data_IF_668956159362
#
_entry.id   IF_668956159362
#
_cell.length_a   1.000
_cell.length_b   1.000
_cell.length_c   1.000
_cell.angle_alpha   90.00
_cell.angle_beta   90.00
_cell.angle_gamma   90.00
#
_symmetry.space_group_name_H-M   'P 1'
#
loop_
_entity.id
_entity.type
_entity.pdbx_description
1 polymer ?
#
# COMPACT_ATOMS: atom_id res chain seq x y z
N UNK A 1 -19.29 17.09 -54.02
CA UNK A 1 -18.30 17.39 -52.78
C UNK A 1 -17.85 19.03 -52.80
N UNK A 2 -18.12 18.76 -51.67
CA UNK A 2 -17.62 20.59 -51.11
C UNK A 2 -17.73 20.25 -49.85
N UNK A 3 -16.81 20.62 -48.75
CA UNK A 3 -16.14 20.54 -47.52
C UNK A 3 -16.74 21.78 -47.01
N UNK A 4 -17.44 21.28 -45.70
CA UNK A 4 -17.44 22.78 -44.57
C UNK A 4 -17.13 22.89 -43.83
N UNK A 5 -16.49 22.54 -42.88
CA UNK A 5 -16.05 22.78 -41.45
C UNK A 5 -16.93 22.37 -40.42
N UNK A 6 -16.41 21.61 -39.23
CA UNK A 6 -16.41 20.87 -38.06
C UNK A 6 -16.55 22.45 -37.17
N UNK A 7 -17.51 22.68 -36.71
CA UNK A 7 -18.21 23.70 -35.69
C UNK A 7 -17.25 23.21 -34.34
N UNK A 8 -16.18 24.34 -33.58
CA UNK A 8 -15.29 23.95 -32.52
C UNK A 8 -17.03 24.70 -31.85
N UNK A 9 -16.60 23.68 -29.96
CA UNK A 9 -17.43 23.79 -29.20
C UNK A 9 -16.02 24.50 -28.16
N UNK A 10 -16.57 25.62 -27.42
CA UNK A 10 -15.51 26.22 -26.77
C UNK A 10 -15.86 25.91 -25.38
N UNK A 11 -15.08 25.55 -24.71
CA UNK A 11 -15.69 25.52 -22.76
C UNK A 11 -14.61 26.78 -22.17
N UNK A 12 -14.90 28.30 -22.34
CA UNK A 12 -14.11 29.30 -21.65
C UNK A 12 -14.16 28.91 -20.00
N UNK A 13 -13.02 28.46 -19.94
CA UNK A 13 -13.13 29.36 -18.42
C UNK A 13 -12.94 28.69 -17.02
N UNK A 14 -12.06 27.35 -16.79
CA UNK A 14 -11.43 27.18 -15.64
C UNK A 14 -10.52 27.31 -15.18
N UNK A 15 -9.62 28.22 -14.73
CA UNK A 15 -8.12 28.39 -14.46
C UNK A 15 -7.66 27.09 -13.73
N UNK A 16 -7.22 26.15 -13.78
CA UNK A 16 -6.42 25.55 -12.97
C UNK A 16 -5.14 26.60 -12.67
N UNK A 17 -5.44 27.38 -11.89
CA UNK A 17 -4.19 27.36 -11.28
C UNK A 17 -3.51 26.37 -10.00
N UNK A 18 -2.56 26.01 -10.95
CA UNK A 18 -1.42 24.96 -10.11
C UNK A 18 -0.92 25.77 -9.11
N UNK A 19 -0.93 25.12 -7.51
CA UNK A 19 -0.75 25.93 -6.50
C UNK A 19 1.08 25.77 -6.97
N UNK A 20 1.59 26.94 -7.14
CA UNK A 20 2.68 26.80 -7.36
C UNK A 20 4.18 26.04 -6.77
N UNK A 21 5.19 25.64 -6.89
CA UNK A 21 5.97 24.67 -6.28
C UNK A 21 7.23 25.59 -5.83
N UNK A 22 6.46 25.93 -4.47
CA UNK A 22 6.64 27.05 -3.66
C UNK A 22 6.56 26.60 -2.00
N UNK A 23 7.22 25.05 -1.93
CA UNK A 23 7.08 24.52 -0.90
C UNK A 23 8.44 23.90 -0.10
N UNK A 24 9.45 24.25 -1.25
CA UNK A 24 10.61 24.33 -0.35
C UNK A 24 11.27 25.66 -0.14
N UNK A 25 10.87 25.89 0.69
CA UNK A 25 11.53 27.63 1.94
C UNK A 25 10.59 27.77 2.57
N UNK A 26 9.52 27.22 3.23
CA UNK A 26 8.59 28.15 4.67
C UNK A 26 9.22 27.05 6.00
N UNK A 27 10.06 27.40 6.92
CA UNK A 27 9.85 26.76 8.10
C UNK A 27 8.37 26.68 8.80
N UNK A 28 7.48 25.31 8.04
CA UNK A 28 6.64 24.84 8.17
C UNK A 28 6.57 24.02 9.52
N UNK A 29 6.01 24.54 10.72
CA UNK A 29 6.18 23.80 12.04
C UNK A 29 5.41 22.20 11.90
N UNK A 30 6.05 21.52 11.66
CA UNK A 30 5.55 19.93 11.47
C UNK A 30 5.36 19.79 13.29
N UNK A 31 4.12 18.43 12.98
CA UNK A 31 3.25 17.96 12.39
C UNK A 31 1.96 19.27 11.93
N UNK A 32 1.41 19.39 10.97
CA UNK A 32 0.48 20.01 10.47
C UNK A 32 -0.85 18.42 10.28
N UNK A 33 -1.93 19.27 11.60
CA UNK A 33 -3.21 18.17 11.23
C UNK A 33 -4.31 18.98 10.87
N UNK A 34 -4.95 18.39 9.87
CA UNK A 34 -5.89 18.90 9.30
C UNK A 34 -7.35 18.18 9.05
N UNK A 35 -8.47 18.37 9.54
CA UNK A 35 -9.80 18.10 9.22
C UNK A 35 -10.43 18.09 8.00
N UNK A 36 -10.35 17.16 6.99
CA UNK A 36 -11.35 17.57 5.85
C UNK A 36 -12.89 17.77 5.76
N UNK A 37 -13.41 18.77 4.86
CA UNK A 37 -14.66 18.32 4.80
C UNK A 37 -15.55 17.22 4.22
N UNK A 38 -14.18 16.78 3.39
CA UNK A 38 -14.88 15.22 3.01
C UNK A 38 -14.96 14.04 4.32
N UNK A 39 -14.58 14.43 5.28
CA UNK A 39 -14.60 13.68 6.34
C UNK A 39 -14.02 12.59 6.81
N UNK A 40 -12.39 13.12 6.54
CA UNK A 40 -11.40 12.68 6.97
C UNK A 40 -9.54 13.29 7.36
N UNK A 41 -9.09 12.98 8.36
CA UNK A 41 -8.21 13.55 8.92
C UNK A 41 -6.65 13.29 8.24
N UNK A 42 -5.90 14.16 7.94
CA UNK A 42 -4.39 14.64 7.32
C UNK A 42 -3.97 14.81 8.26
N UNK A 43 -2.62 14.18 8.64
CA UNK A 43 -1.33 14.39 9.34
C UNK A 43 0.06 14.32 8.21
N UNK A 44 0.32 15.56 7.95
CA UNK A 44 1.39 15.87 7.15
C UNK A 44 2.54 15.77 7.93
N UNK A 45 3.66 15.24 8.12
CA UNK A 45 4.92 14.84 8.26
C UNK A 45 6.07 15.06 7.71
N UNK A 46 7.21 15.27 8.31
CA UNK A 46 8.62 16.15 7.53
C UNK A 46 9.15 14.55 6.39
N UNK A 47 9.68 15.49 5.60
CA UNK A 47 9.98 14.12 4.49
C UNK A 47 8.54 13.40 3.58
N UNK A 48 7.81 14.56 3.48
CA UNK A 48 6.69 14.46 2.82
C UNK A 48 5.58 12.86 2.63
N UNK A 49 5.99 12.54 4.51
CA UNK A 49 5.14 11.12 4.49
C UNK A 49 3.57 12.30 5.19
N UNK A 50 2.45 11.97 4.76
CA UNK A 50 0.82 12.38 4.33
C UNK A 50 0.44 10.55 5.52
N UNK A 51 0.04 11.08 6.44
CA UNK A 51 -1.17 10.07 7.99
C UNK A 51 -2.59 10.60 7.23
N UNK A 52 -3.43 9.74 6.36
CA UNK A 52 -4.67 9.67 5.95
C UNK A 52 -5.72 9.38 7.20
N UNK A 53 -6.57 9.28 8.02
CA UNK A 53 -7.26 8.23 8.28
C UNK A 53 -8.78 8.49 9.07
N UNK A 54 -9.82 7.98 9.34
CA UNK A 54 -11.34 8.02 9.24
C UNK A 54 -11.62 7.80 10.45
N UNK A 55 -12.65 8.51 11.20
CA UNK A 55 -12.87 8.14 12.31
C UNK A 55 -13.36 7.16 12.61
N UNK A 56 -13.32 6.13 11.89
CA UNK A 56 -13.52 4.19 12.46
C UNK A 56 -11.84 3.95 12.08
N UNK A 57 -11.04 4.60 11.90
CA UNK A 57 -9.54 4.19 11.95
C UNK A 57 -9.37 3.11 11.26
N UNK A 58 -9.91 3.17 10.04
CA UNK A 58 -9.07 3.10 8.37
C UNK A 58 -7.96 4.28 8.35
N UNK A 59 -7.04 3.46 7.91
CA UNK A 59 -5.46 4.88 7.83
C UNK A 59 -4.99 4.10 6.32
N UNK A 60 -4.37 5.33 5.64
CA UNK A 60 -3.36 5.39 4.81
C UNK A 60 -2.28 6.33 4.71
N UNK A 61 -1.40 5.80 4.64
CA UNK A 61 0.33 6.46 4.73
C UNK A 61 0.44 6.53 3.10
N UNK A 62 1.05 8.03 2.75
CA UNK A 62 1.20 7.84 1.48
C UNK A 62 2.92 9.11 1.34
N UNK A 63 3.95 8.38 0.90
CA UNK A 63 5.22 9.53 0.35
C UNK A 63 4.68 9.41 -1.00
N UNK A 64 4.71 10.71 -1.47
CA UNK A 64 5.00 11.21 -2.89
C UNK A 64 5.82 10.01 -3.67
N UNK A 65 5.72 9.69 -4.46
CA UNK A 65 6.38 9.03 -5.78
C UNK A 65 7.52 7.86 -4.80
N UNK A 66 7.52 7.59 -3.33
CA UNK A 66 8.01 6.41 -2.97
C UNK A 66 7.23 5.35 -2.53
N UNK A 67 5.97 5.58 -2.00
CA UNK A 67 5.01 4.43 -1.54
C UNK A 67 4.07 4.97 -1.46
N UNK A 68 3.10 4.16 -1.16
CA UNK A 68 1.47 4.20 -0.23
C UNK A 68 1.23 2.66 0.31
N UNK A 69 0.24 3.17 1.15
CA UNK A 69 -0.48 1.81 1.81
C UNK A 69 -1.36 2.07 2.91
N UNK A 70 -2.39 1.22 2.83
CA UNK A 70 -3.54 0.94 3.63
C UNK A 70 -3.91 -0.11 4.27
N UNK A 71 -4.52 -0.13 5.77
CA UNK A 71 -5.41 -0.34 6.35
C UNK A 71 -6.82 -0.32 6.74
N UNK A 72 -7.90 -1.19 6.02
CA UNK A 72 -9.09 -0.42 6.53
C UNK A 72 -9.67 -0.57 7.64
N UNK A 73 -10.91 -0.15 8.10
CA UNK A 73 -11.41 -0.12 9.88
C UNK A 73 -11.47 -1.45 9.55
N UNK A 74 -12.09 -2.26 9.23
CA UNK A 74 -12.90 -3.85 9.14
C UNK A 74 -11.90 -4.69 9.46
N UNK A 75 -10.25 -4.35 9.54
CA UNK A 75 -9.02 -5.45 9.01
C UNK A 75 -9.47 -6.39 7.40
N UNK A 76 -10.05 -6.13 6.59
CA UNK A 76 -10.78 -6.84 5.82
C UNK A 76 -9.93 -7.09 4.71
N UNK A 77 -9.19 -5.58 4.43
CA UNK A 77 -8.49 -5.03 3.65
C UNK A 77 -6.88 -4.14 3.98
N UNK A 78 -5.91 -4.67 3.44
CA UNK A 78 -4.78 -3.58 3.66
C UNK A 78 -3.90 -4.04 2.39
N UNK A 79 -2.95 -2.75 2.22
CA UNK A 79 -2.15 -3.39 0.77
C UNK A 79 -0.75 -2.32 0.68
N UNK A 80 0.05 -2.67 0.39
CA UNK A 80 1.28 -2.05 -0.33
C UNK A 80 1.44 -1.28 -1.80
N UNK A 81 1.87 -0.46 -2.03
CA UNK A 81 1.71 0.18 -3.41
C UNK A 81 3.30 0.97 -3.29
N UNK A 82 4.39 -0.08 -4.00
CA UNK A 82 5.54 0.45 -4.13
C UNK A 82 5.90 0.17 -5.59
N UNK A 83 7.22 0.92 -5.55
CA UNK A 83 7.59 0.89 -6.71
C UNK A 83 8.27 -0.21 -7.64
N UNK A 84 8.72 -1.01 -6.46
CA UNK A 84 9.14 -2.97 -6.76
C UNK A 84 8.06 -3.67 -6.41
N UNK A 85 6.88 -3.55 -5.56
CA UNK A 85 5.94 -4.14 -5.44
C UNK A 85 4.68 -3.93 -5.38
N UNK A 86 3.21 -4.77 -4.96
CA UNK A 86 1.61 -4.16 -5.44
C UNK A 86 1.52 -5.50 -4.41
N UNK A 87 1.11 -5.17 -3.58
CA UNK A 87 0.52 -6.38 -2.37
C UNK A 87 -0.78 -5.81 -1.81
N UNK A 88 -1.92 -6.58 -2.20
CA UNK A 88 -3.47 -6.41 -2.26
C UNK A 88 -3.84 -7.39 -1.18
N UNK A 89 -4.84 -7.18 0.14
CA UNK A 89 -5.06 -8.47 0.55
C UNK A 89 -6.21 -7.78 0.79
N UNK A 90 -7.01 -8.94 0.40
CA UNK A 90 -8.98 -8.67 0.26
C UNK A 90 -9.08 -9.71 0.99
N UNK A 91 -10.26 -9.85 2.11
CA UNK A 91 -10.44 -11.07 3.05
C UNK A 91 -9.27 -11.95 3.03
N UNK A 92 -9.66 -13.56 2.86
CA UNK A 92 -8.57 -14.66 2.92
C UNK A 92 -7.84 -14.39 1.90
N UNK A 93 -8.00 -13.83 0.70
CA UNK A 93 -6.99 -13.62 -0.17
C UNK A 93 -5.50 -12.10 -0.43
N UNK A 94 -4.10 -12.61 -0.77
CA UNK A 94 -3.51 -11.77 -0.84
C UNK A 94 -2.71 -11.81 -2.58
N UNK A 95 -3.05 -11.02 -3.11
CA UNK A 95 -2.31 -10.75 -4.42
C UNK A 95 -1.54 -10.07 -4.34
N UNK A 96 -0.21 -10.14 -5.52
CA UNK A 96 0.93 -9.70 -5.15
C UNK A 96 1.43 -9.61 -6.89
N UNK A 97 2.20 -8.47 -6.62
CA UNK A 97 2.67 -8.11 -8.26
C UNK A 97 3.98 -7.50 -7.70
N UNK A 98 5.02 -8.24 -8.31
CA UNK A 98 6.51 -7.55 -7.80
C UNK A 98 7.23 -7.39 -9.41
N UNK A 99 7.69 -6.12 -9.00
CA UNK A 99 8.27 -5.46 -10.74
C UNK A 99 9.57 -4.20 -9.94
N UNK A 100 10.30 -4.00 -11.03
CA UNK A 100 11.88 -3.59 -10.94
C UNK A 100 11.44 -2.28 -12.17
N UNK A 101 11.29 -0.87 -11.36
CA UNK A 101 11.31 -0.26 -12.62
C UNK A 101 12.55 -0.11 -13.20
N UNK A 102 13.08 0.32 -14.24
CA UNK A 102 11.61 0.59 -15.58
C UNK A 102 11.53 -0.84 -15.89
N UNK A 103 12.01 -2.14 -15.74
CA UNK A 103 11.99 -3.08 -16.46
C UNK A 103 10.35 -4.58 -15.61
N UNK A 104 9.65 -4.36 -16.88
CA UNK A 104 8.17 -5.22 -15.47
C UNK A 104 8.81 -6.71 -15.67
N UNK A 105 9.70 -6.91 -15.05
CA UNK A 105 9.48 -8.56 -14.43
C UNK A 105 8.71 -8.78 -13.11
N UNK A 106 7.35 -8.75 -13.48
CA UNK A 106 6.24 -9.11 -13.30
C UNK A 106 6.06 -10.48 -12.76
N UNK A 107 7.39 -10.47 -11.28
CA UNK A 107 6.92 -11.71 -10.50
C UNK A 107 5.60 -11.84 -10.02
N UNK A 108 4.73 -12.83 -10.00
CA UNK A 108 3.51 -13.00 -9.78
C UNK A 108 3.04 -14.05 -8.69
N UNK A 109 2.26 -13.24 -7.67
CA UNK A 109 2.34 -14.42 -6.24
C UNK A 109 0.72 -13.82 -5.50
N UNK A 110 0.18 -15.41 -5.43
CA UNK A 110 -1.40 -15.43 -5.11
C UNK A 110 -1.30 -16.12 -3.78
N UNK A 111 -1.52 -15.47 -2.82
CA UNK A 111 -1.68 -16.58 -1.56
C UNK A 111 -3.81 -16.53 -0.91
N UNK A 112 -3.86 -18.13 -1.10
CA UNK A 112 -5.33 -18.29 -1.25
C UNK A 112 -5.29 -19.28 0.15
N UNK A 113 -6.91 -19.62 0.93
CA UNK A 113 -6.74 -20.50 1.83
C UNK A 113 -6.20 -22.00 1.51
N UNK A 114 -6.19 -22.47 -0.11
CA UNK A 114 -5.64 -23.84 -0.29
C UNK A 114 -4.71 -23.43 -0.66
N UNK A 115 -3.86 -23.19 -0.90
CA UNK A 115 -2.31 -22.71 -1.30
C UNK A 115 -1.84 -21.50 -1.42
N UNK A 116 -0.50 -21.69 -2.15
CA UNK A 116 0.26 -20.55 -2.56
C UNK A 116 0.71 -20.67 -4.39
N UNK A 117 -0.18 -19.27 -4.61
CA UNK A 117 0.31 -19.69 -6.73
C UNK A 117 1.52 -18.67 -6.47
N UNK A 118 2.36 -18.85 -7.71
CA UNK A 118 2.99 -18.33 -8.28
C UNK A 118 3.51 -18.77 -10.04
N UNK A 119 4.35 -17.44 -10.28
CA UNK A 119 4.60 -17.40 -11.47
C UNK A 119 5.40 -16.71 -11.90
N UNK A 120 5.88 -16.43 -13.46
CA UNK A 120 6.68 -15.39 -14.11
C UNK A 120 5.86 -15.18 -14.89
N UNK A 121 6.26 -13.93 -15.89
CA UNK A 121 5.13 -13.17 -16.57
C UNK A 121 5.27 -14.18 -17.95
N UNK A 122 6.46 -14.58 -18.43
CA UNK A 122 7.20 -15.61 -19.54
C UNK A 122 6.39 -16.98 -19.54
N UNK A 123 6.00 -17.46 -18.22
CA UNK A 123 5.53 -19.08 -18.66
C UNK A 123 4.06 -19.05 -19.01
N UNK A 124 3.67 -20.10 -19.43
CA UNK A 124 2.33 -20.60 -19.80
C UNK A 124 1.47 -20.85 -18.52
N UNK A 125 2.23 -21.04 -17.46
CA UNK A 125 1.42 -21.66 -16.31
C UNK A 125 1.82 -21.28 -15.10
N UNK A 126 1.19 -21.39 -14.17
CA UNK A 126 1.59 -21.06 -12.32
C UNK A 126 1.71 -22.49 -12.14
N UNK A 127 2.64 -22.48 -10.65
CA UNK A 127 2.81 -23.46 -9.70
C UNK A 127 1.84 -23.22 -8.79
N UNK A 128 1.70 -23.99 -8.25
CA UNK A 128 0.78 -23.88 -6.87
C UNK A 128 1.80 -24.40 -6.15
N UNK A 129 2.24 -23.95 -4.67
CA UNK A 129 2.55 -25.11 -3.42
C UNK A 129 1.68 -25.10 -2.37
N UNK A 130 1.02 -26.28 -2.10
CA UNK A 130 -0.40 -26.88 -0.99
C UNK A 130 0.52 -28.01 -0.30
N UNK A 131 -0.72 -28.37 0.82
CA UNK A 131 -0.51 -29.20 1.65
C UNK A 131 -1.16 -30.00 1.74
N UNK A 132 -2.42 -29.29 1.42
CA UNK A 132 -4.27 -29.50 1.05
C UNK A 132 -4.99 -29.49 0.09
N UNK A 133 -4.66 -29.20 -0.71
CA UNK A 133 -5.22 -28.77 -2.26
C UNK A 133 -4.80 -30.38 -3.36
N UNK A 134 -3.35 -30.16 -3.18
CA UNK A 134 -2.22 -31.13 -3.68
C UNK A 134 -1.05 -30.77 -3.31
N UNK A 135 -0.30 -32.13 -2.63
CA UNK A 135 0.55 -32.20 -1.75
C UNK A 135 1.80 -32.26 -2.51
N UNK A 136 2.65 -30.77 -1.73
CA UNK A 136 4.26 -30.59 -3.05
C UNK A 136 3.83 -29.46 -3.73
N UNK A 137 4.47 -29.47 -4.71
CA UNK A 137 4.04 -28.51 -5.59
C UNK A 137 3.75 -29.08 -7.06
N UNK A 138 2.81 -28.09 -7.85
CA UNK A 138 2.29 -28.79 -8.81
C UNK A 138 2.29 -27.75 -10.16
N UNK A 139 2.47 -27.70 -11.57
CA UNK A 139 2.18 -26.63 -12.58
C UNK A 139 0.48 -26.80 -12.82
N UNK A 140 -0.11 -25.87 -12.46
CA UNK A 140 -1.34 -25.39 -13.53
C UNK A 140 -1.72 -24.58 -14.26
N UNK A 141 -2.05 -24.84 -15.10
CA UNK A 141 -3.21 -23.88 -16.53
C UNK A 141 -3.97 -23.02 -15.53
N UNK A 142 -3.69 -21.94 -15.76
CA UNK A 142 -4.70 -21.09 -15.62
C UNK A 142 -5.94 -20.35 -16.06
N UNK A 143 -6.94 -20.67 -15.68
CA UNK A 143 -8.00 -20.14 -15.78
C UNK A 143 -8.06 -18.51 -15.57
N UNK A 144 -8.86 -17.72 -16.08
CA UNK A 144 -8.47 -15.93 -16.23
C UNK A 144 -8.90 -15.68 -14.56
N UNK A 145 -8.24 -15.16 -13.55
CA UNK A 145 -8.35 -14.35 -12.50
C UNK A 145 -7.47 -14.49 -11.33
N UNK A 146 -6.27 -15.40 -11.47
CA UNK A 146 -5.79 -15.85 -10.47
C UNK A 146 -4.97 -14.79 -9.57
N UNK A 147 -4.14 -13.99 -10.83
CA UNK A 147 -3.16 -12.83 -10.48
C UNK A 147 -4.00 -11.55 -11.01
N UNK A 148 -4.66 -10.34 -10.38
CA UNK A 148 -5.10 -9.61 -11.00
C UNK A 148 -3.58 -8.59 -11.31
N UNK A 149 -4.00 -7.41 -12.29
CA UNK A 149 -3.14 -6.39 -12.60
C UNK A 149 -2.82 -5.74 -11.69
N UNK A 150 -3.26 -5.09 -10.59
CA UNK A 150 -2.82 -4.31 -9.95
C UNK A 150 -2.20 -3.05 -10.52
N UNK A 151 -2.17 -2.05 -11.61
CA UNK A 151 -1.67 -1.65 -12.20
C UNK A 151 -2.34 -0.13 -12.26
N UNK A 152 -2.90 0.20 -11.12
CA UNK A 152 -3.38 1.97 -11.08
C UNK A 152 -3.33 1.77 -9.34
N UNK A 153 -3.60 2.86 -8.72
CA UNK A 153 -3.79 3.62 -7.63
C UNK A 153 -4.96 3.00 -6.98
N UNK A 154 -4.67 1.54 -6.20
CA UNK A 154 -5.69 1.17 -5.32
C UNK A 154 -6.14 1.54 -4.06
N UNK A 155 -4.77 2.12 -3.30
CA UNK A 155 -4.67 2.51 -2.05
C UNK A 155 -5.97 3.64 -1.57
N UNK A 156 -5.98 4.28 -2.73
CA UNK A 156 -7.27 5.61 -2.42
C UNK A 156 -8.51 4.76 -2.37
N UNK A 157 -9.09 3.90 -3.51
CA UNK A 157 -10.08 3.24 -3.47
C UNK A 157 -10.61 2.20 -2.33
N UNK A 158 -9.35 1.83 -1.66
CA UNK A 158 -9.00 0.61 -0.44
C UNK A 158 -9.54 1.49 0.62
N UNK A 159 -8.94 2.74 1.18
CA UNK A 159 -8.97 3.94 1.91
C UNK A 159 -10.47 3.99 2.25
N UNK A 160 -11.03 4.13 0.72
CA UNK A 160 -12.79 4.96 1.04
C UNK A 160 -14.06 3.91 0.78
N UNK A 161 -13.20 2.56 0.47
CA UNK A 161 -14.61 1.77 0.00
C UNK A 161 -15.31 1.12 1.54
N UNK A 162 -14.64 1.28 2.44
CA UNK A 162 -15.43 0.73 4.11
C UNK A 162 -15.07 1.39 5.22
N UNK A 163 -14.84 3.10 4.71
CA UNK A 163 -14.51 4.04 5.81
C UNK A 163 -15.73 4.47 5.82
N UNK A 164 -15.52 5.30 7.69
CA UNK A 164 -16.59 6.15 7.65
C UNK A 164 -16.11 7.58 7.20
N UNK A 165 -16.35 7.95 6.54
CA UNK A 165 -15.52 9.32 5.42
C UNK A 165 -17.37 9.72 4.93
N UNK A 166 -17.24 11.15 4.54
CA UNK A 166 -18.11 11.76 3.92
C UNK A 166 -18.60 13.23 4.85
N UNK A 167 -18.96 14.29 4.13
CA UNK A 167 -19.37 15.25 4.63
C UNK A 167 -20.29 15.68 6.21
N UNK A 168 -20.60 14.17 6.26
CA UNK A 168 -21.50 14.04 7.54
C UNK A 168 -20.25 13.74 8.73
N UNK A 169 -19.34 13.46 8.19
CA UNK A 169 -18.12 12.94 9.37
C UNK A 169 -17.41 14.16 9.34
N UNK A 170 -17.60 15.22 8.70
CA UNK A 170 -17.01 16.45 9.17
C UNK A 170 -16.20 16.89 10.34
N UNK A 171 -17.80 17.36 10.94
CA UNK A 171 -17.67 17.54 12.01
C UNK A 171 -17.30 16.75 13.44
N UNK A 172 -17.53 15.44 12.96
CA UNK A 172 -16.80 14.40 13.98
C UNK A 172 -15.37 14.16 14.11
N UNK A 173 -14.69 14.53 12.54
CA UNK A 173 -13.01 14.51 12.52
C UNK A 173 -12.90 15.98 13.35
N UNK A 174 -13.43 16.80 13.39
CA UNK A 174 -12.67 18.30 14.15
C UNK A 174 -12.92 17.92 15.46
N UNK A 175 -14.00 17.48 15.61
CA UNK A 175 -14.04 16.81 17.26
C UNK A 175 -12.37 16.28 17.72
N UNK A 176 -12.15 14.88 16.91
CA UNK A 176 -11.21 14.24 16.99
C UNK A 176 -9.86 15.38 17.04
N UNK A 177 -9.37 15.69 15.98
CA UNK A 177 -8.40 16.64 15.82
C UNK A 177 -8.29 17.83 17.30
N UNK A 178 -9.67 18.46 17.78
CA UNK A 178 -9.14 18.94 18.75
C UNK A 178 -8.48 18.23 20.19
N UNK A 179 -8.53 17.05 20.31
CA UNK A 179 -8.66 16.01 21.06
C UNK A 179 -7.14 15.23 20.63
N UNK A 180 -6.72 15.78 19.52
CA UNK A 180 -5.35 15.29 19.39
C UNK A 180 -4.44 15.69 20.17
N UNK A 181 -3.42 14.79 20.87
CA UNK A 181 -2.49 15.29 21.20
C UNK A 181 -0.97 14.91 20.47
N UNK A 182 0.22 15.49 20.81
CA UNK A 182 1.29 16.16 20.43
C UNK A 182 2.24 16.40 21.17
N UNK A 183 3.31 16.08 21.01
CA UNK A 183 5.05 16.00 22.09
C UNK A 183 5.95 15.79 21.02
N UNK A 184 7.11 16.89 20.90
CA UNK A 184 8.25 16.77 20.60
C UNK A 184 8.92 16.43 21.68
N UNK A 185 9.61 15.05 21.02
CA UNK A 185 10.36 14.47 22.25
C UNK A 185 12.24 14.93 22.53
N UNK A 186 12.81 14.64 23.99
CA UNK A 186 14.10 15.36 23.69
C UNK A 186 15.37 15.19 22.79
N UNK A 187 15.18 13.72 22.25
CA UNK A 187 15.93 13.25 20.95
C UNK A 187 15.66 13.93 19.62
N UNK A 188 14.61 14.83 19.36
CA UNK A 188 14.23 15.88 18.64
C UNK A 188 13.00 14.91 17.78
N UNK A 189 13.06 13.75 18.22
CA UNK A 189 11.73 12.91 17.67
C UNK A 189 10.25 13.25 17.74
N UNK A 190 9.20 13.49 17.28
CA UNK A 190 7.80 14.02 17.61
C UNK A 190 6.81 12.65 17.24
N UNK A 191 6.20 12.98 18.26
CA UNK A 191 4.79 11.69 18.24
C UNK A 191 3.67 12.18 18.48
N UNK A 192 2.68 11.57 17.99
CA UNK A 192 1.17 12.18 17.90
C UNK A 192 0.37 11.04 18.47
N UNK A 193 -1.38 11.24 19.06
CA UNK A 193 -2.26 10.08 19.26
C UNK A 193 -3.02 11.03 19.01
N UNK A 194 -3.84 10.33 18.22
CA UNK A 194 -5.03 10.96 17.42
C UNK A 194 -6.41 9.87 17.04
N UNK A 195 -7.66 9.93 18.09
CA UNK A 195 -8.18 8.79 17.84
C UNK A 195 -7.87 7.57 17.93
N UNK A 196 -7.21 7.43 18.96
CA UNK A 196 -6.14 5.91 19.69
C UNK A 196 -5.27 5.65 18.75
N UNK A 197 -5.13 6.26 17.55
CA UNK A 197 -3.84 5.85 16.45
C UNK A 197 -2.79 6.88 16.99
N UNK A 198 -1.25 5.80 17.04
CA UNK A 198 -0.06 6.47 17.71
C UNK A 198 1.06 7.05 16.15
N UNK A 199 1.00 7.47 16.19
CA UNK A 199 2.21 8.53 15.32
C UNK A 199 3.41 8.94 15.85
N UNK A 200 4.63 8.39 15.24
CA UNK A 200 5.81 8.50 15.31
C UNK A 200 6.67 8.74 14.40
N UNK A 201 7.27 10.00 14.31
CA UNK A 201 7.64 10.53 13.22
C UNK A 201 9.96 10.75 13.89
N UNK A 202 10.56 9.97 13.45
CA UNK A 202 12.62 9.87 14.22
C UNK A 202 12.68 11.04 13.26
N UNK A 203 13.61 11.58 13.44
CA UNK A 203 14.72 12.67 13.17
C UNK A 203 15.12 12.17 11.85
N UNK A 204 15.42 11.26 11.68
CA UNK A 204 15.95 10.76 10.53
C UNK A 204 14.62 10.44 9.29
N UNK A 205 13.50 10.93 9.57
CA UNK A 205 12.00 11.11 8.86
C UNK A 205 11.00 9.28 8.79
N UNK A 206 11.53 8.54 9.58
CA UNK A 206 11.24 7.39 9.46
C UNK A 206 9.89 6.93 10.56
N UNK A 207 9.06 6.89 10.18
CA UNK A 207 7.30 6.69 10.65
C UNK A 207 7.06 5.31 11.02
N UNK A 208 6.32 5.40 12.37
CA UNK A 208 5.69 4.27 12.74
C UNK A 208 4.18 5.15 12.87
N UNK A 209 3.66 4.02 12.28
CA UNK A 209 1.52 4.50 12.46
C UNK A 209 1.38 3.20 13.08
N UNK A 210 0.66 3.06 14.36
CA UNK A 210 0.90 1.99 15.46
C UNK A 210 -1.01 2.08 15.49
N UNK A 211 -1.93 1.23 15.58
CA UNK A 211 -3.65 0.96 16.24
C UNK A 211 -3.20 -0.59 16.68
N UNK A 212 -3.11 -1.34 17.71
CA UNK A 212 -2.66 -2.80 17.78
C UNK A 212 -4.11 -3.31 17.38
N UNK A 213 -3.67 -4.82 16.58
CA UNK A 213 -2.80 -5.06 16.38
C UNK A 213 -1.88 -4.47 15.28
N UNK A 214 -2.50 -3.56 14.30
CA UNK A 214 -2.22 -3.18 12.73
C UNK A 214 -1.38 -1.93 13.12
N UNK A 215 -0.21 -2.30 12.43
CA UNK A 215 0.99 -1.10 12.12
C UNK A 215 1.40 -0.83 10.80
N UNK A 216 1.91 0.42 10.51
CA UNK A 216 2.77 0.48 9.35
C UNK A 216 4.10 1.23 10.11
N UNK A 217 4.99 0.72 9.42
CA UNK A 217 6.72 0.88 9.81
C UNK A 217 6.89 1.78 8.21
N UNK A 218 7.83 2.83 8.06
CA UNK A 218 7.90 3.47 6.53
C UNK A 218 9.35 4.22 6.77
N UNK A 219 10.41 4.61 6.11
CA UNK A 219 10.88 4.75 6.04
C UNK A 219 11.61 5.68 4.31
N UNK A 220 11.14 7.19 4.26
CA UNK A 220 11.23 7.81 3.21
C UNK A 220 12.50 7.52 2.17
N UNK A 221 13.55 7.91 3.03
CA UNK A 221 14.97 7.54 2.97
C UNK A 221 15.22 6.54 2.18
N UNK A 222 14.90 5.47 2.84
CA UNK A 222 15.48 4.25 2.34
C UNK A 222 14.27 3.39 1.48
N UNK A 223 13.49 4.25 1.18
CA UNK A 223 12.17 3.75 0.29
C UNK A 223 11.95 1.82 0.77
N UNK A 224 11.21 2.23 2.16
CA UNK A 224 10.78 0.83 2.81
C UNK A 224 9.79 1.16 2.96
N UNK A 225 8.60 -0.12 2.81
CA UNK A 225 7.83 0.03 3.77
C UNK A 225 7.33 -1.45 4.43
N UNK A 226 6.87 -0.90 6.13
CA UNK A 226 6.29 -2.64 6.12
C UNK A 226 4.55 -2.34 6.98
N UNK A 227 3.99 -3.73 6.31
CA UNK A 227 2.52 -3.45 7.00
C UNK A 227 2.18 -4.55 7.75
N UNK A 228 1.80 -4.72 9.19
CA UNK A 228 0.69 -5.54 9.49
C UNK A 228 -0.11 -5.41 10.19
N UNK A 229 -1.31 -6.32 9.33
CA UNK A 229 -2.38 -5.57 9.59
C UNK A 229 -3.24 -7.18 9.78
N UNK A 230 -4.09 -7.76 10.03
CA UNK A 230 -5.03 -8.53 10.91
C UNK A 230 -4.62 -9.84 10.06
N UNK A 231 -4.62 -9.73 8.96
CA UNK A 231 -4.45 -11.01 8.28
C UNK A 231 -3.10 -10.97 7.25
N UNK A 232 -2.30 -10.00 7.24
CA UNK A 232 -1.24 -9.94 6.72
C UNK A 232 0.14 -9.49 7.04
N UNK A 233 1.10 -9.78 6.89
CA UNK A 233 2.21 -9.08 7.74
C UNK A 233 3.33 -8.90 5.79
N UNK A 234 3.39 -7.82 5.41
CA UNK A 234 4.04 -7.21 4.29
C UNK A 234 4.87 -6.27 4.21
N UNK A 235 5.61 -6.31 2.94
CA UNK A 235 6.72 -5.23 3.41
C UNK A 235 7.61 -5.15 1.66
N UNK A 236 7.54 -4.20 1.69
CA UNK A 236 8.87 -3.70 0.02
C UNK A 236 9.63 -2.59 0.57
N UNK A 237 11.14 -3.26 -0.66
CA UNK A 237 12.22 -2.12 -0.46
C UNK A 237 12.67 -1.94 -1.80
N UNK A 238 13.62 -0.78 -1.57
CA UNK A 238 14.50 -0.48 -2.63
C UNK A 238 15.33 -1.61 -3.37
N UNK A 239 15.51 -2.49 -3.06
CA UNK A 239 16.74 -3.16 -2.99
C UNK A 239 16.05 -4.13 -3.55
N UNK A 240 14.72 -4.81 -4.43
CA UNK A 240 13.63 -5.56 -4.96
C UNK A 240 13.45 -6.69 -3.86
N UNK A 241 13.60 -6.57 -3.09
CA UNK A 241 12.86 -7.47 -1.99
C UNK A 241 11.38 -6.98 -1.35
N UNK A 242 10.37 -8.06 -1.59
CA UNK A 242 9.37 -7.90 -0.76
C UNK A 242 8.71 -8.87 -0.54
N UNK A 243 7.87 -9.14 0.53
CA UNK A 243 7.24 -10.39 0.58
C UNK A 243 5.55 -10.02 1.14
N UNK A 244 4.76 -11.29 1.19
CA UNK A 244 3.78 -11.36 1.74
C UNK A 244 3.47 -12.34 2.82
N UNK A 245 2.70 -12.17 4.08
CA UNK A 245 2.58 -13.38 4.90
C UNK A 245 1.45 -13.42 5.39
N UNK A 246 0.74 -14.81 5.24
CA UNK A 246 -0.39 -14.84 6.04
C UNK A 246 -0.93 -15.75 6.52
N UNK A 247 -0.94 -16.13 7.57
CA UNK A 247 -0.95 -17.24 8.53
C UNK A 247 0.88 -18.21 8.63
N UNK A 248 1.11 -18.97 8.31
CA UNK A 248 1.56 -19.87 7.30
C UNK A 248 2.36 -19.56 6.27
N UNK A 249 1.45 -19.10 5.42
CA UNK A 249 1.62 -19.16 3.96
C UNK A 249 2.54 -18.01 3.68
N UNK A 250 3.45 -17.81 2.56
CA UNK A 250 4.09 -16.47 2.78
C UNK A 250 4.44 -16.64 1.30
N UNK A 251 4.56 -15.83 0.37
CA UNK A 251 5.51 -15.06 -0.72
C UNK A 251 6.58 -13.93 -0.71
N UNK A 252 7.80 -14.65 -1.10
CA UNK A 252 9.31 -14.03 -0.83
C UNK A 252 9.85 -13.61 -1.94
N UNK A 253 9.79 -12.45 -2.93
CA UNK A 253 10.63 -12.30 -4.30
C UNK A 253 11.85 -11.53 -3.30
N UNK A 254 12.88 -11.50 -4.83
CA UNK A 254 14.30 -10.94 -4.86
C UNK A 254 14.58 -10.49 -6.28
N UNK A 255 15.51 -10.21 -6.26
CA UNK A 255 15.90 -10.20 -7.44
C UNK A 255 16.58 -11.57 -8.20
N UNK A 256 16.91 -12.43 -7.02
CA UNK A 256 16.99 -13.79 -7.95
C UNK A 256 15.87 -14.58 -8.51
N UNK A 257 14.59 -14.39 -7.74
CA UNK A 257 13.61 -15.23 -7.81
C UNK A 257 12.39 -14.83 -7.24
N UNK A 258 11.62 -16.07 -6.89
CA UNK A 258 10.35 -16.47 -5.58
C UNK A 258 10.14 -16.89 -5.33
N UNK A 259 10.08 -17.13 -4.15
CA UNK A 259 10.03 -18.50 -3.28
C UNK A 259 8.79 -18.09 -2.54
N UNK A 260 7.68 -19.00 -2.79
CA UNK A 260 6.51 -20.09 -2.39
C UNK A 260 6.28 -20.62 -1.61
N UNK A 261 5.47 -20.63 -0.14
CA UNK A 261 5.41 -21.86 0.62
C UNK A 261 4.09 -21.64 1.51
N UNK A 262 3.44 -22.81 1.75
CA UNK A 262 2.31 -22.92 2.32
C UNK A 262 2.71 -23.07 4.09
N UNK A 263 3.55 -23.32 4.37
CA UNK A 263 4.09 -23.31 5.89
C UNK A 263 4.76 -24.81 5.90
N UNK A 264 4.21 -25.83 4.93
CA UNK A 264 4.78 -27.13 4.61
C UNK A 264 5.54 -27.44 3.55
N UNK A 265 5.03 -26.83 2.77
CA UNK A 265 5.94 -27.17 1.70
C UNK A 265 6.61 -26.12 1.17
N UNK A 266 7.77 -25.84 0.36
CA UNK A 266 8.04 -24.44 -0.34
C UNK A 266 8.86 -25.28 -1.72
N UNK A 267 8.51 -23.89 -2.42
CA UNK A 267 8.89 -24.07 -3.89
C UNK A 267 9.65 -22.89 -4.13
N UNK A 268 10.85 -22.95 -4.86
CA UNK A 268 11.55 -21.77 -5.56
C UNK A 268 11.56 -21.69 -7.37
N UNK A 269 11.20 -20.62 -7.47
CA UNK A 269 11.74 -20.57 -8.84
C UNK A 269 12.67 -19.32 -8.74
N UNK A 270 13.30 -19.21 -10.15
CA UNK A 270 14.02 -18.33 -10.43
C UNK A 270 13.99 -17.65 -11.63
N UNK A 271 15.11 -16.10 -11.77
CA UNK A 271 14.62 -15.15 -12.27
C UNK A 271 14.42 -16.16 -13.71
N UNK A 272 14.81 -17.06 -14.22
CA UNK A 272 14.72 -17.35 -15.76
C UNK A 272 13.48 -18.29 -15.86
N UNK A 273 12.69 -18.29 -14.64
CA UNK A 273 11.41 -19.22 -14.38
C UNK A 273 11.88 -20.70 -14.47
N UNK A 274 12.60 -21.10 -13.69
CA UNK A 274 13.19 -22.53 -13.03
C UNK A 274 12.83 -23.00 -11.96
N UNK A 275 12.22 -23.85 -11.73
CA UNK A 275 11.51 -24.37 -10.73
C UNK A 275 13.15 -24.90 -10.11
N UNK A 276 13.51 -24.61 -8.48
CA UNK A 276 14.45 -25.00 -8.09
C UNK A 276 13.64 -26.01 -5.99
#
# INVERSE_FOLDING_TARGET
>A
MQSVSDSTWSCSGFGLHAPNSDLRSGSGTYPIIYASPSGTISVMLKMGVIVEMTVDRAVRVLCHDTFSSVWNSLGTSACILHPNARIYQHDENVFCNFGTFPNPTYKMGTIVPGGVFFRMPHMPFAYMVSSTAVRGTVAVYLEQNQFPALSYDFTLAIFYAESMNGPEYAHVCNEVVKKARHRRRRDGSITLTINGIFIKQAVDGDVEVNLRPRYINCSPSKGTIRVHADMVDMAAQEDNKAYAVRGMQRIHVSRSGLLASDGRFVASIDHTGRLI
#
